data_IF_769937890947
#
_entry.id   IF_769937890947
#
_cell.length_a   1.000
_cell.length_b   1.000
_cell.length_c   1.000
_cell.angle_alpha   90.00
_cell.angle_beta   90.00
_cell.angle_gamma   90.00
#
_symmetry.space_group_name_H-M   'P 1'
#
loop_
_entity.id
_entity.type
_entity.pdbx_description
1 polymer ?
#
# COMPACT_ATOMS: atom_id res chain seq x y z
N UNK A 1 -26.55 -5.57 9.88
CA UNK A 1 -25.65 -4.33 8.90
C UNK A 1 -24.33 -5.00 10.08
N UNK A 2 -23.12 -5.72 8.98
CA UNK A 2 -22.24 -6.60 9.68
C UNK A 2 -21.31 -5.15 10.34
N UNK A 3 -21.34 -5.10 11.78
CA UNK A 3 -20.40 -5.32 12.53
C UNK A 3 -18.86 -5.01 12.51
N UNK A 4 -18.34 -4.82 11.16
CA UNK A 4 -16.73 -5.32 11.19
C UNK A 4 -16.12 -4.94 12.15
N UNK A 5 -15.84 -5.35 13.35
CA UNK A 5 -14.87 -4.92 14.43
C UNK A 5 -13.85 -6.22 14.39
N UNK A 6 -12.88 -6.04 13.32
CA UNK A 6 -11.96 -6.79 12.71
C UNK A 6 -10.87 -6.40 13.76
N UNK A 7 -10.73 -6.79 14.61
CA UNK A 7 -8.93 -6.70 15.38
C UNK A 7 -7.90 -5.57 15.06
N UNK A 8 -7.99 -4.84 15.35
CA UNK A 8 -6.91 -4.00 15.25
C UNK A 8 -5.67 -4.43 15.66
N UNK A 9 -4.80 -4.58 15.00
CA UNK A 9 -3.48 -5.26 15.34
C UNK A 9 -2.15 -3.91 15.41
N UNK A 10 -2.03 -3.77 16.63
CA UNK A 10 -0.79 -2.60 16.93
C UNK A 10 0.40 -3.45 16.54
N UNK A 11 1.33 -2.96 15.66
CA UNK A 11 3.04 -3.02 15.93
C UNK A 11 3.63 -2.21 15.00
N UNK A 12 5.06 -2.20 15.90
CA UNK A 12 5.93 -1.86 15.55
C UNK A 12 7.25 -1.74 14.57
N UNK A 13 6.86 -0.86 13.44
CA UNK A 13 7.94 -1.20 12.54
C UNK A 13 9.23 -0.88 12.30
N UNK A 14 10.73 -1.47 12.50
CA UNK A 14 11.66 -1.00 12.37
C UNK A 14 12.17 0.12 11.12
N UNK A 15 12.37 1.64 11.46
CA UNK A 15 12.73 1.82 9.77
C UNK A 15 14.37 2.87 9.73
N UNK A 16 15.01 2.72 9.05
CA UNK A 16 16.31 3.46 9.24
C UNK A 16 15.56 5.03 9.49
N UNK A 17 16.57 5.95 9.67
CA UNK A 17 16.50 7.56 9.85
C UNK A 17 16.09 8.32 8.22
N UNK A 18 17.06 7.68 7.53
CA UNK A 18 16.40 8.17 6.04
C UNK A 18 14.86 7.23 5.76
N UNK A 19 14.26 6.27 5.63
CA UNK A 19 13.32 5.90 5.28
C UNK A 19 11.98 6.35 6.00
N UNK A 20 12.28 6.53 7.20
CA UNK A 20 11.59 7.55 8.56
C UNK A 20 11.16 9.18 7.98
N UNK A 21 12.48 9.80 7.65
CA UNK A 21 12.39 11.01 6.90
C UNK A 21 11.35 10.81 5.34
N UNK A 22 11.90 10.09 4.44
CA UNK A 22 11.01 9.85 3.55
C UNK A 22 9.23 9.66 4.04
N UNK A 23 9.29 9.10 4.77
CA UNK A 23 7.79 8.46 4.80
C UNK A 23 6.67 9.59 5.48
N UNK A 24 7.70 10.76 6.43
CA UNK A 24 7.11 11.74 6.34
C UNK A 24 7.06 12.83 5.37
N UNK A 25 8.18 12.92 4.95
CA UNK A 25 7.82 14.22 3.37
C UNK A 25 6.46 13.58 3.03
N UNK A 26 6.35 12.36 2.52
CA UNK A 26 5.38 11.86 1.48
C UNK A 26 4.19 11.65 2.23
N UNK A 27 3.59 11.56 3.48
CA UNK A 27 3.25 11.53 3.87
C UNK A 27 2.29 13.39 4.29
N UNK A 28 3.41 14.28 4.26
CA UNK A 28 3.01 15.84 4.27
C UNK A 28 2.56 16.12 2.77
N UNK A 29 3.21 15.82 1.74
CA UNK A 29 3.07 16.13 0.41
C UNK A 29 1.33 15.63 0.38
N UNK A 30 1.33 14.61 0.66
CA UNK A 30 -0.24 14.01 0.29
C UNK A 30 -1.55 14.42 1.72
N UNK A 31 -0.88 14.92 2.35
CA UNK A 31 -1.98 15.64 3.44
C UNK A 31 -2.69 14.21 3.91
N UNK A 32 -1.84 13.05 4.39
CA UNK A 32 -2.30 12.06 5.31
C UNK A 32 -1.28 11.74 6.22
N UNK A 33 -1.92 10.56 7.27
CA UNK A 33 -1.15 10.17 8.05
C UNK A 33 -0.17 9.38 7.99
N UNK A 34 0.96 9.01 8.80
CA UNK A 34 2.08 8.28 8.19
C UNK A 34 1.28 7.18 8.25
N UNK A 35 0.57 6.36 9.35
CA UNK A 35 0.08 5.12 9.51
C UNK A 35 -0.69 4.77 8.37
N UNK A 36 -1.70 5.84 8.32
CA UNK A 36 -2.74 5.62 6.91
C UNK A 36 -1.92 4.83 5.42
N UNK A 37 -0.83 5.78 5.17
CA UNK A 37 0.11 5.53 4.17
C UNK A 37 1.07 4.80 4.50
N UNK A 38 1.50 4.02 5.24
CA UNK A 38 2.40 2.78 5.78
C UNK A 38 1.19 1.52 5.21
N UNK A 39 0.03 1.93 5.98
CA UNK A 39 -1.58 0.63 5.33
C UNK A 39 -1.71 0.56 4.32
N UNK A 40 -1.50 2.09 3.11
CA UNK A 40 -1.76 1.21 1.69
C UNK A 40 -0.77 1.54 1.04
N UNK A 41 0.47 1.33 1.56
CA UNK A 41 1.65 0.82 0.86
C UNK A 41 1.98 -0.79 1.27
N UNK A 42 1.50 -1.09 2.14
CA UNK A 42 1.41 -2.70 2.74
C UNK A 42 0.25 -3.41 1.76
N UNK A 43 -0.29 -2.84 1.89
CA UNK A 43 -2.16 -3.26 0.93
C UNK A 43 -1.42 -3.36 -0.88
N UNK A 44 -0.52 -2.53 -0.85
CA UNK A 44 -0.15 -2.48 -2.50
C UNK A 44 0.90 -3.18 -2.59
N UNK A 45 2.15 -3.58 -2.14
CA UNK A 45 3.01 -4.77 -2.12
C UNK A 45 2.38 -5.81 -2.21
N UNK A 46 1.58 -5.96 -1.20
CA UNK A 46 0.92 -7.57 -0.84
C UNK A 46 -0.40 -7.82 -2.24
N UNK A 47 -0.76 -6.94 -2.91
CA UNK A 47 -1.69 -7.08 -4.05
C UNK A 47 -0.65 -7.28 -5.23
N UNK A 48 0.07 -6.49 -5.83
CA UNK A 48 0.92 -6.18 -6.53
C UNK A 48 2.09 -7.47 -6.54
N UNK A 49 2.91 -7.36 -5.73
CA UNK A 49 4.23 -8.72 -5.52
C UNK A 49 3.38 -10.22 -5.29
N UNK A 50 2.52 -10.31 -4.54
CA UNK A 50 2.57 -11.54 -3.91
C UNK A 50 1.31 -12.20 -4.39
N UNK A 51 0.07 -11.45 -4.81
CA UNK A 51 -0.90 -11.96 -5.33
C UNK A 51 -0.65 -11.42 -7.31
N UNK A 52 0.02 -10.98 -7.44
CA UNK A 52 0.10 -10.04 -9.46
C UNK A 52 -1.29 -9.81 -9.90
N UNK A 53 -1.68 -8.98 -8.91
CA UNK A 53 -2.57 -8.16 -9.43
C UNK A 53 -2.10 -7.02 -9.00
N UNK A 54 -2.81 -5.73 -9.66
CA UNK A 54 -2.60 -4.40 -10.41
C UNK A 54 -3.21 -3.94 -9.50
N UNK A 55 -3.10 -2.89 -9.18
CA UNK A 55 -3.47 -1.85 -8.24
C UNK A 55 -3.32 -0.32 -8.40
N UNK A 56 -4.50 0.41 -8.12
CA UNK A 56 -4.66 1.33 -8.49
C UNK A 56 -3.27 2.58 -7.37
N UNK A 57 -3.37 3.89 -7.49
CA UNK A 57 -2.81 4.66 -6.63
C UNK A 57 -3.55 4.54 -4.95
N UNK A 58 -4.61 4.28 -4.79
CA UNK A 58 -5.04 4.37 -3.99
C UNK A 58 -5.03 2.69 -3.05
N UNK A 59 -4.52 1.83 -3.79
CA UNK A 59 -4.13 0.24 -3.53
C UNK A 59 -5.33 -0.62 -3.71
N UNK A 60 -6.30 -0.01 -4.02
CA UNK A 60 -7.35 -0.82 -4.64
C UNK A 60 -7.20 -1.41 -5.93
N UNK A 61 -7.97 -2.73 -6.08
CA UNK A 61 -7.74 -3.56 -7.22
C UNK A 61 -7.93 -2.66 -8.54
N UNK A 62 -6.93 -2.56 -9.44
CA UNK A 62 -7.17 -1.72 -10.41
C UNK A 62 -8.31 -2.44 -11.19
N UNK A 63 -8.73 -1.29 -12.10
CA UNK A 63 -10.35 -2.17 -12.86
C UNK A 63 -9.86 -1.85 -14.21
N UNK A 64 -8.38 -0.94 -14.45
CA UNK A 64 -7.89 -0.96 -15.77
C UNK A 64 -6.85 -1.80 -16.04
N UNK A 65 -7.07 -3.47 -16.41
CA UNK A 65 -6.06 -4.11 -16.80
C UNK A 65 -5.29 -3.97 -17.92
N UNK A 66 -4.84 -3.27 -18.68
CA UNK A 66 -4.89 -2.56 -20.11
C UNK A 66 -3.76 -2.22 -20.11
N UNK A 67 -3.12 -1.75 -18.68
CA UNK A 67 -1.81 -1.05 -19.04
C UNK A 67 -1.12 -1.52 -18.56
N UNK A 68 -0.52 -2.79 -18.22
CA UNK A 68 0.50 -3.83 -18.04
C UNK A 68 0.22 -4.65 -18.51
N UNK A 69 0.34 -5.11 -19.91
CA UNK A 69 1.17 -6.17 -20.41
C UNK A 69 2.74 -6.68 -20.12
N UNK A 70 2.65 -7.88 -19.12
CA UNK A 70 4.22 -8.50 -18.44
C UNK A 70 4.26 -9.24 -20.45
N UNK A 71 5.27 -9.10 -20.69
CA UNK A 71 5.52 -10.09 -21.75
C UNK A 71 5.54 -11.51 -20.65
N UNK A 72 4.81 -12.58 -21.07
CA UNK A 72 4.71 -13.82 -20.39
C UNK A 72 6.34 -14.34 -20.51
N UNK A 73 6.43 -14.61 -19.29
CA UNK A 73 8.08 -15.43 -18.85
C UNK A 73 7.89 -16.16 -19.46
N UNK A 74 8.83 -16.24 -21.12
CA UNK A 74 9.80 -17.59 -21.52
C UNK A 74 10.05 -18.52 -20.36
#
# INVERSE_FOLDING_TARGET
MATKTQYEKKFTALLTTEDHRMLLEIAHEHGVSQTALMRQMIRHAYKHEFRQKPTCADGGSCRCPHQFSYPAAE
#
